data_IF_646785192702
#
_entry.id   IF_646785192702
#
_cell.length_a   1.000
_cell.length_b   1.000
_cell.length_c   1.000
_cell.angle_alpha   90.00
_cell.angle_beta   90.00
_cell.angle_gamma   90.00
#
_symmetry.space_group_name_H-M   'P 1'
#
loop_
_entity.id
_entity.type
_entity.pdbx_description
1 polymer ?
#
# COMPACT_ATOMS: atom_id res chain seq x y z
N UNK A 1 12.50 14.35 -16.16
CA UNK A 1 12.02 13.17 -17.60
C UNK A 1 12.02 11.51 -16.71
N UNK A 2 11.45 11.03 -15.82
CA UNK A 2 11.47 9.78 -15.50
C UNK A 2 10.47 9.07 -16.51
N UNK A 3 11.21 7.86 -17.28
CA UNK A 3 11.19 6.79 -17.87
C UNK A 3 9.29 5.98 -17.52
N UNK A 4 9.18 5.97 -18.48
CA UNK A 4 7.25 5.53 -19.16
C UNK A 4 7.12 3.81 -18.47
N UNK A 5 8.41 2.99 -17.95
CA UNK A 5 8.31 2.13 -17.46
C UNK A 5 7.52 2.09 -15.67
N UNK A 6 7.94 3.29 -14.63
CA UNK A 6 7.65 3.23 -13.70
C UNK A 6 5.92 3.51 -13.23
N UNK A 7 5.61 4.49 -14.51
CA UNK A 7 4.11 5.09 -13.95
C UNK A 7 3.29 4.37 -13.26
N UNK A 8 3.14 2.77 -13.62
CA UNK A 8 2.11 1.43 -13.31
C UNK A 8 2.40 1.25 -11.56
N UNK A 9 3.75 1.82 -11.13
CA UNK A 9 4.09 0.84 -9.75
C UNK A 9 3.68 2.77 -8.82
N UNK A 10 3.28 4.01 -9.44
CA UNK A 10 2.38 4.79 -9.02
C UNK A 10 0.48 4.23 -9.28
N UNK A 11 0.36 3.51 -9.81
CA UNK A 11 -0.95 3.69 -10.36
C UNK A 11 -1.65 2.22 -9.89
N UNK A 12 -1.45 1.85 -8.56
CA UNK A 12 -2.63 0.36 -8.00
C UNK A 12 -3.44 0.93 -7.36
N UNK A 13 -4.53 0.03 -8.07
CA UNK A 13 -5.74 0.31 -7.82
C UNK A 13 -6.03 0.16 -6.52
N UNK A 14 -6.39 0.92 -5.29
CA UNK A 14 -6.04 0.84 -4.29
C UNK A 14 -5.79 1.90 -3.44
N UNK A 15 -4.83 2.47 -3.58
CA UNK A 15 -4.24 3.61 -3.08
C UNK A 15 -4.91 4.47 -3.68
N UNK A 16 -5.23 4.89 -2.84
CA UNK A 16 -6.35 6.34 -3.41
C UNK A 16 -5.67 7.96 -3.22
N UNK A 17 -4.90 8.17 -4.11
CA UNK A 17 -4.22 9.67 -5.14
C UNK A 17 -5.59 10.34 -5.00
N UNK A 18 -6.07 11.17 -4.15
CA UNK A 18 -6.65 12.74 -3.97
C UNK A 18 -5.30 13.57 -4.13
N UNK A 19 -4.90 14.38 -5.54
CA UNK A 19 -4.28 15.06 -6.19
C UNK A 19 -5.23 16.07 -6.09
N UNK A 20 -5.94 16.89 -5.92
CA UNK A 20 -6.72 18.68 -5.98
C UNK A 20 -5.44 19.54 -5.75
N UNK A 21 -5.14 20.03 -6.65
CA UNK A 21 -4.11 21.59 -7.17
C UNK A 21 -2.95 21.73 -6.40
N UNK A 22 -3.39 21.69 -4.99
CA UNK A 22 -2.72 21.97 -3.94
C UNK A 22 -1.92 21.01 -2.97
N UNK A 23 -3.02 19.98 -3.02
CA UNK A 23 -2.74 19.16 -1.97
C UNK A 23 -2.84 17.83 -2.23
N UNK A 24 -2.38 16.66 -1.47
CA UNK A 24 -1.86 15.49 -2.20
C UNK A 24 -2.28 14.45 -1.03
N UNK A 25 -3.34 13.63 -0.88
CA UNK A 25 -3.41 12.97 0.40
C UNK A 25 -3.63 11.37 -0.12
N UNK A 26 -2.41 10.77 0.43
CA UNK A 26 -1.96 9.44 0.00
C UNK A 26 -2.77 8.60 1.56
N UNK A 27 -3.79 7.86 1.09
CA UNK A 27 -4.28 6.63 1.78
C UNK A 27 -3.86 5.05 1.82
N UNK A 28 -2.57 4.98 2.59
CA UNK A 28 -2.24 3.69 2.53
C UNK A 28 -2.87 2.46 3.09
N UNK A 29 -4.44 2.23 2.47
CA UNK A 29 -5.06 1.61 3.20
C UNK A 29 -4.77 -0.20 3.07
N UNK A 30 -3.86 -0.28 1.50
CA UNK A 30 -4.10 -1.31 0.86
C UNK A 30 -2.65 -2.58 1.86
N UNK A 31 -1.66 -1.00 2.04
CA UNK A 31 -0.36 -1.48 2.88
C UNK A 31 -0.46 -1.51 4.17
N UNK A 32 -1.66 -0.81 4.85
CA UNK A 32 -1.72 -1.51 6.23
C UNK A 32 -2.58 -2.74 6.50
N UNK A 33 -3.44 -3.48 5.62
CA UNK A 33 -4.15 -4.50 5.49
C UNK A 33 -3.22 -5.47 5.49
N UNK A 34 -2.05 -5.31 4.45
CA UNK A 34 -1.08 -6.18 4.19
C UNK A 34 -0.08 -6.38 5.06
N UNK A 35 0.72 -5.42 6.08
CA UNK A 35 1.20 -5.77 7.08
C UNK A 35 -0.04 -6.11 8.27
N UNK A 36 -1.31 -6.06 8.17
CA UNK A 36 -2.28 -6.66 9.99
C UNK A 36 -2.17 -8.14 9.03
N UNK A 37 -2.14 -8.58 8.15
CA UNK A 37 -2.37 -9.64 7.78
C UNK A 37 -0.81 -10.88 8.06
N UNK A 38 0.08 -9.87 7.58
CA UNK A 38 1.58 -10.28 7.48
C UNK A 38 1.67 -10.66 9.27
N UNK A 39 1.65 -9.79 10.26
CA UNK A 39 1.41 -9.70 11.51
C UNK A 39 0.77 -11.09 11.76
N UNK A 40 -0.71 -11.06 11.73
CA UNK A 40 -1.51 -12.28 11.93
C UNK A 40 -1.10 -13.36 11.86
N UNK A 41 0.00 -13.61 10.83
CA UNK A 41 -0.23 -15.01 10.31
C UNK A 41 1.19 -15.77 10.95
N UNK A 42 2.31 -14.50 11.16
CA UNK A 42 3.64 -14.54 11.85
C UNK A 42 2.93 -15.03 13.21
N UNK A 43 1.85 -14.38 13.98
CA UNK A 43 1.74 -14.45 15.88
C UNK A 43 1.04 -16.06 15.27
N UNK A 44 0.41 -16.46 14.16
CA UNK A 44 -0.28 -17.52 14.45
C UNK A 44 0.71 -18.73 14.05
N UNK A 45 1.21 -18.38 13.35
CA UNK A 45 2.57 -19.27 13.52
C UNK A 45 3.42 -19.84 14.51
N UNK A 46 3.98 -19.00 15.13
CA UNK A 46 4.29 -18.50 16.32
C UNK A 46 3.73 -19.30 17.29
N UNK A 47 2.33 -19.50 17.68
CA UNK A 47 1.14 -19.38 18.43
C UNK A 47 1.00 -20.82 18.76
N UNK A 48 1.21 -21.76 17.28
CA UNK A 48 0.96 -23.38 16.78
C UNK A 48 2.27 -24.06 16.82
N UNK A 49 3.40 -23.83 17.10
CA UNK A 49 4.57 -24.10 17.69
C UNK A 49 4.77 -24.15 19.11
#
# INVERSE_FOLDING_TARGET
MWSGWLSWLGRLPGDIRWETGRTRVYIPVVSMIVVSIILSVLAWIFRQR
#
